data_IF_504277506780
#
_entry.id   IF_504277506780
#
_cell.length_a   1.000
_cell.length_b   1.000
_cell.length_c   1.000
_cell.angle_alpha   90.00
_cell.angle_beta   90.00
_cell.angle_gamma   90.00
#
_symmetry.space_group_name_H-M   'P 1'
#
loop_
_entity.id
_entity.type
_entity.pdbx_description
1 polymer ?
#
# COMPACT_ATOMS: atom_id res chain seq x y z
N UNK A 1 -6.22 -13.17 2.18
CA UNK A 1 -7.02 -11.89 1.45
C UNK A 1 -8.98 -11.75 2.49
N UNK A 2 -9.28 -12.52 2.48
CA UNK A 2 -10.72 -12.93 3.07
C UNK A 2 -10.87 -12.03 4.49
N UNK A 3 -9.87 -12.26 5.24
CA UNK A 3 -10.18 -11.36 6.53
C UNK A 3 -9.66 -9.96 6.39
N UNK A 4 -9.03 -9.53 5.46
CA UNK A 4 -8.36 -7.97 5.32
C UNK A 4 -9.05 -7.64 4.33
N UNK A 5 -9.83 -8.46 3.46
CA UNK A 5 -11.14 -7.54 2.95
C UNK A 5 -12.50 -7.54 4.03
N UNK A 6 -13.04 -8.33 4.61
CA UNK A 6 -13.94 -8.31 5.79
C UNK A 6 -13.57 -7.05 6.61
N UNK A 7 -11.98 -6.73 6.70
CA UNK A 7 -11.94 -4.97 7.62
C UNK A 7 -12.09 -3.87 6.76
N UNK A 8 -11.48 -4.37 5.40
CA UNK A 8 -11.79 -3.13 4.85
C UNK A 8 -13.07 -2.72 4.16
N UNK A 9 -14.01 -3.73 4.18
CA UNK A 9 -15.30 -3.31 4.23
C UNK A 9 -16.39 -2.71 4.85
N UNK A 10 -15.63 -3.37 6.14
CA UNK A 10 -15.95 -2.87 7.74
C UNK A 10 -15.99 -1.32 8.05
N UNK A 11 -14.77 -1.36 7.72
CA UNK A 11 -14.28 0.27 7.94
C UNK A 11 -15.13 1.47 6.79
N UNK A 12 -15.09 0.49 5.54
CA UNK A 12 -15.81 1.55 4.60
C UNK A 12 -17.42 1.74 5.18
N UNK A 13 -17.97 0.91 5.63
CA UNK A 13 -19.28 0.85 6.02
C UNK A 13 -19.23 2.02 7.54
N UNK A 14 -18.55 1.71 8.49
CA UNK A 14 -18.47 2.65 8.73
C UNK A 14 -17.07 3.22 10.15
N UNK A 15 -16.24 3.79 9.59
CA UNK A 15 -15.15 3.96 9.96
C UNK A 15 -15.18 4.25 11.32
N UNK A 16 -16.23 4.75 12.27
CA UNK A 16 -16.29 5.36 13.14
C UNK A 16 -16.34 3.93 14.71
N UNK A 17 -17.31 3.73 14.40
CA UNK A 17 -17.54 2.12 14.41
C UNK A 17 -16.65 1.03 14.50
N UNK A 18 -15.71 1.17 13.26
CA UNK A 18 -14.63 0.24 13.20
C UNK A 18 -13.31 1.16 14.52
N UNK A 19 -13.02 1.87 14.39
CA UNK A 19 -12.22 2.66 15.23
C UNK A 19 -12.59 2.13 16.74
N UNK A 20 -13.82 2.19 17.18
CA UNK A 20 -14.19 2.26 18.14
C UNK A 20 -14.03 0.45 18.51
N UNK A 21 -14.84 -0.47 17.97
CA UNK A 21 -14.10 -1.73 17.85
C UNK A 21 -12.69 -2.01 18.12
N UNK A 22 -12.01 -1.24 17.58
CA UNK A 22 -10.50 -1.44 18.45
C UNK A 22 -9.62 -0.52 19.59
N UNK A 23 -10.50 0.11 20.00
CA UNK A 23 -10.38 0.90 21.04
C UNK A 23 -9.71 2.31 20.88
N UNK A 24 -9.78 2.62 19.72
CA UNK A 24 -8.84 3.80 18.70
C UNK A 24 -10.18 4.95 18.90
N UNK A 25 -9.80 6.14 19.28
CA UNK A 25 -10.70 7.68 19.43
C UNK A 25 -10.80 7.47 18.25
N UNK A 26 -11.62 7.58 17.47
CA UNK A 26 -12.58 8.71 16.53
C UNK A 26 -12.28 10.02 16.76
N UNK A 27 -11.42 10.95 15.75
CA UNK A 27 -11.58 12.19 15.61
C UNK A 27 -12.81 12.66 15.32
N UNK A 28 -12.96 13.62 16.04
CA UNK A 28 -14.70 14.57 15.16
C UNK A 28 -14.42 15.26 13.31
N UNK A 29 -13.31 14.87 12.63
CA UNK A 29 -13.16 15.07 11.39
C UNK A 29 -14.05 14.12 10.64
N UNK A 30 -14.48 14.93 9.49
CA UNK A 30 -15.31 14.28 8.57
C UNK A 30 -14.68 13.53 7.10
N UNK A 31 -13.28 13.45 7.06
CA UNK A 31 -11.96 12.65 6.43
C UNK A 31 -11.44 11.48 6.84
N UNK A 32 -11.68 10.08 6.63
CA UNK A 32 -11.09 9.52 7.26
C UNK A 32 -10.26 8.85 5.91
N UNK A 33 -9.08 8.13 6.46
CA UNK A 33 -8.06 7.90 6.04
C UNK A 33 -7.81 5.97 5.87
N UNK A 34 -7.54 5.20 5.01
CA UNK A 34 -7.20 4.13 5.38
C UNK A 34 -6.23 3.83 4.60
N UNK A 35 -4.93 3.52 4.64
CA UNK A 35 -3.93 3.01 4.25
C UNK A 35 -3.69 1.20 4.59
N UNK A 36 -3.48 0.71 3.42
CA UNK A 36 -3.81 -0.77 3.00
C UNK A 36 -1.98 -0.73 2.59
N UNK A 37 -1.34 -1.45 3.00
CA UNK A 37 0.50 -2.14 3.06
C UNK A 37 0.40 -3.50 2.97
N UNK A 38 0.74 -3.78 2.01
CA UNK A 38 1.61 -5.11 1.64
C UNK A 38 2.42 -5.54 0.59
N UNK A 39 3.55 -6.17 0.43
CA UNK A 39 4.45 -6.41 -0.69
C UNK A 39 3.57 -7.48 -2.03
N UNK A 40 2.08 -7.49 -1.83
CA UNK A 40 1.82 -8.18 -2.99
C UNK A 40 -0.26 -7.91 -2.78
N UNK A 41 -0.59 -6.62 -2.54
CA UNK A 41 -1.87 -6.13 -2.32
C UNK A 41 -2.37 -5.72 -3.94
N UNK A 42 -1.68 -4.98 -4.53
CA UNK A 42 -2.00 -4.96 -6.29
C UNK A 42 -2.46 -5.72 -6.91
N UNK A 43 -1.89 -7.17 -7.10
CA UNK A 43 -2.29 -8.39 -7.50
C UNK A 43 -3.39 -9.01 -7.11
N UNK A 44 -4.55 -8.21 -6.36
CA UNK A 44 -5.84 -8.79 -5.59
C UNK A 44 -6.74 -7.88 -6.54
N UNK A 45 -7.18 -8.13 -7.32
CA UNK A 45 -8.84 -7.53 -8.12
C UNK A 45 -9.45 -6.68 -7.25
N UNK A 46 -10.21 -7.56 -6.16
CA UNK A 46 -11.18 -6.98 -5.39
C UNK A 46 -10.54 -5.84 -4.51
N UNK A 47 -9.49 -6.04 -4.02
CA UNK A 47 -8.91 -4.79 -3.26
C UNK A 47 -8.38 -3.85 -4.19
N UNK A 48 -8.08 -4.14 -5.35
CA UNK A 48 -7.73 -3.00 -6.10
C UNK A 48 -9.01 -2.01 -6.84
N UNK A 49 -9.99 -2.43 -6.72
CA UNK A 49 -10.76 -1.33 -7.26
C UNK A 49 -11.12 -0.56 -6.13
N UNK A 50 -10.77 -0.54 -4.92
CA UNK A 50 -11.22 -0.11 -3.57
C UNK A 50 -9.64 1.05 -3.78
N UNK A 51 -9.45 0.96 -4.24
CA UNK A 51 -8.35 2.20 -4.05
C UNK A 51 -8.55 3.60 -4.73
N UNK A 52 -7.97 4.65 -3.84
CA UNK A 52 -7.82 5.94 -4.61
C UNK A 52 -6.43 6.24 -5.00
N UNK A 53 -5.68 6.02 -4.33
CA UNK A 53 -4.54 6.19 -4.69
C UNK A 53 -3.51 5.21 -4.58
N UNK A 54 -2.75 4.48 -5.32
CA UNK A 54 -1.41 3.56 -5.12
C UNK A 54 -0.46 4.12 -5.29
N UNK A 55 0.59 3.88 -4.07
CA UNK A 55 1.71 4.42 -3.94
C UNK A 55 3.01 2.39 -3.63
N UNK A 56 3.91 2.77 -5.20
CA UNK A 56 4.84 1.49 -4.81
C UNK A 56 5.88 1.85 -4.41
N UNK A 57 6.64 1.38 -3.72
CA UNK A 57 8.43 1.46 -3.02
C UNK A 57 9.32 0.68 -4.08
N UNK A 58 10.17 1.20 -4.99
CA UNK A 58 11.10 0.90 -5.91
C UNK A 58 12.42 0.12 -5.13
N UNK A 59 13.00 -0.69 -5.55
CA UNK A 59 14.40 -0.85 -4.72
C UNK A 59 15.44 -1.55 -5.41
N UNK A 60 16.24 -1.74 -6.15
CA UNK A 60 17.29 -2.37 -6.24
C UNK A 60 17.47 -3.11 -5.51
N UNK A 61 17.85 -4.37 -6.53
CA UNK A 61 18.07 -5.73 -6.39
C UNK A 61 18.80 -6.07 -5.16
N UNK A 62 20.30 -5.30 -5.31
CA UNK A 62 21.59 -5.64 -4.64
C UNK A 62 21.20 -4.68 -3.00
N UNK A 63 20.38 -3.50 -2.81
CA UNK A 63 19.82 -2.89 -1.80
C UNK A 63 18.93 -4.04 -1.20
N UNK A 64 18.20 -4.51 -1.91
CA UNK A 64 16.82 -5.24 -1.31
C UNK A 64 17.29 -6.69 -0.33
N UNK A 65 18.57 -7.44 -1.60
CA UNK A 65 19.34 -8.53 -0.93
C UNK A 65 19.55 -8.16 0.11
N UNK A 66 20.61 -7.00 0.42
CA UNK A 66 20.98 -6.68 1.67
C UNK A 66 20.06 -6.19 2.70
N UNK A 67 19.06 -5.52 2.70
CA UNK A 67 17.87 -5.16 3.27
C UNK A 67 17.56 -6.37 4.08
N UNK A 68 17.37 -7.44 3.30
CA UNK A 68 16.27 -8.49 3.52
C UNK A 68 17.12 -9.44 4.33
N UNK A 69 18.54 -9.62 3.90
CA UNK A 69 19.13 -10.49 4.42
C UNK A 69 19.32 -9.50 6.06
N UNK A 70 19.93 -8.91 6.62
CA UNK A 70 19.26 -8.62 7.88
C UNK A 70 18.44 -8.09 8.86
N UNK A 71 17.01 -8.74 7.86
CA UNK A 71 15.99 -8.98 8.52
C UNK A 71 15.60 -10.77 8.96
N UNK A 72 15.36 -11.28 9.92
CA UNK A 72 15.14 -12.40 10.74
C UNK A 72 13.70 -12.67 10.40
N UNK A 73 13.07 -13.84 9.61
CA UNK A 73 12.40 -14.14 9.00
C UNK A 73 11.74 -15.34 9.92
N UNK A 74 10.82 -16.05 9.76
CA UNK A 74 9.75 -17.42 10.79
C UNK A 74 9.17 -17.90 9.53
N UNK A 75 9.12 -18.99 8.77
CA UNK A 75 11.02 -19.61 9.15
C UNK A 75 11.77 -18.78 8.28
N UNK A 76 13.28 -19.34 8.80
CA UNK A 76 14.57 -18.40 8.47
C UNK A 76 14.47 -18.39 6.68
N UNK A 77 15.07 -17.31 5.83
CA UNK A 77 15.54 -17.69 4.60
C UNK A 77 16.49 -19.16 4.14
N UNK A 78 15.93 -19.79 3.30
CA UNK A 78 17.17 -20.91 3.50
C UNK A 78 18.01 -20.04 2.25
N UNK A 79 19.73 -21.02 2.50
CA UNK A 79 20.64 -20.35 1.58
C UNK A 79 20.21 -20.48 0.02
N UNK A 80 20.57 -19.11 -0.53
CA UNK A 80 20.15 -18.79 -1.90
C UNK A 80 18.44 -18.80 -2.20
N UNK A 81 17.70 -18.44 -1.18
CA UNK A 81 16.53 -18.30 -1.45
C UNK A 81 15.86 -16.79 -1.90
N UNK A 82 16.71 -15.75 -1.59
CA UNK A 82 16.31 -14.41 -2.16
C UNK A 82 16.84 -14.59 -3.86
N UNK A 83 17.70 -15.22 -4.13
CA UNK A 83 18.07 -15.13 -5.82
C UNK A 83 16.35 -16.07 -6.58
N UNK A 84 16.85 -17.48 -5.87
CA UNK A 84 15.93 -18.33 -6.78
C UNK A 84 14.73 -18.33 -6.69
N UNK A 85 14.03 -17.36 -5.20
CA UNK A 85 13.12 -17.27 -5.11
C UNK A 85 12.18 -15.95 -4.64
N UNK A 86 12.59 -15.24 -3.90
CA UNK A 86 12.00 -13.83 -3.24
C UNK A 86 12.33 -12.90 -4.72
N UNK A 87 13.47 -12.76 -5.21
CA UNK A 87 13.57 -11.51 -6.33
C UNK A 87 13.06 -12.04 -7.50
N UNK A 88 12.68 -13.51 -8.70
CA UNK A 88 12.08 -13.75 -9.84
C UNK A 88 10.68 -13.70 -8.85
N UNK A 89 10.23 -13.89 -8.20
CA UNK A 89 8.77 -13.75 -7.87
C UNK A 89 8.33 -12.08 -7.89
N UNK A 90 9.02 -11.28 -7.21
CA UNK A 90 9.07 -9.88 -7.13
C UNK A 90 8.80 -9.55 -8.16
N UNK A 91 9.61 -10.06 -9.77
CA UNK A 91 9.82 -9.60 -10.93
C UNK A 91 8.54 -9.86 -11.32
N UNK A 92 8.02 -11.31 -11.30
CA UNK A 92 6.94 -11.53 -11.86
C UNK A 92 5.41 -11.04 -11.47
N UNK A 93 5.38 -10.49 -10.03
CA UNK A 93 4.64 -9.58 -9.13
C UNK A 93 5.02 -8.15 -10.42
N UNK A 94 5.59 -7.86 -10.66
CA UNK A 94 5.69 -6.48 -10.88
C UNK A 94 5.62 -6.12 -12.54
N UNK A 95 5.33 -7.34 -13.26
CA UNK A 95 5.51 -7.35 -14.50
C UNK A 95 3.61 -7.71 -14.16
N UNK A 96 2.87 -8.52 -13.45
CA UNK A 96 1.44 -8.41 -13.44
C UNK A 96 0.85 -7.04 -12.91
N UNK A 97 1.32 -6.58 -12.04
CA UNK A 97 0.92 -5.34 -11.45
C UNK A 97 0.99 -4.23 -12.76
N UNK A 98 2.31 -4.24 -13.06
CA UNK A 98 2.50 -3.02 -14.47
C UNK A 98 1.20 -3.07 -15.57
N UNK A 99 0.70 -4.20 -15.89
CA UNK A 99 -0.15 -4.44 -17.24
C UNK A 99 -1.83 -4.52 -16.51
N UNK A 100 -1.74 -4.30 -15.01
CA UNK A 100 -3.37 -4.69 -14.65
C UNK A 100 -3.43 -3.44 -13.43
N UNK A 101 -2.54 -2.79 -13.20
CA UNK A 101 -2.99 -2.11 -12.47
C UNK A 101 -2.19 -0.29 -12.44
N UNK A 102 -3.73 -0.08 -13.01
CA UNK A 102 -3.17 1.96 -14.09
C UNK A 102 -2.92 2.76 -12.77
N UNK A 103 -2.31 3.76 -13.21
CA UNK A 103 -2.27 5.13 -11.66
C UNK A 103 -1.29 4.50 -10.60
N UNK A 104 -0.35 3.46 -10.70
CA UNK A 104 0.57 3.57 -9.76
C UNK A 104 1.70 4.57 -9.58
N UNK A 105 2.26 5.34 -8.59
CA UNK A 105 2.93 6.58 -8.24
C UNK A 105 4.61 5.31 -7.66
N UNK A 106 5.46 5.40 -8.65
CA UNK A 106 6.42 4.66 -8.34
C UNK A 106 7.46 5.51 -7.76
N UNK A 107 7.78 5.38 -6.37
CA UNK A 107 8.79 5.74 -5.20
C UNK A 107 9.89 5.06 -5.30
N UNK A 108 11.24 5.75 -5.56
CA UNK A 108 12.37 5.22 -5.23
C UNK A 108 12.63 4.82 -3.66
N UNK A 109 12.46 3.68 -2.99
CA UNK A 109 12.46 3.16 -1.57
C UNK A 109 14.30 3.67 -1.07
N UNK A 110 15.24 4.06 -1.92
CA UNK A 110 16.31 4.71 -0.95
C UNK A 110 16.47 5.98 -0.90
N UNK A 111 15.59 6.61 -0.95
CA UNK A 111 15.52 8.28 -0.54
C UNK A 111 15.46 7.98 1.15
N UNK A 112 15.46 8.81 1.74
CA UNK A 112 15.08 9.45 3.08
C UNK A 112 13.77 9.16 3.23
N UNK A 113 13.03 8.30 4.79
CA UNK A 113 11.68 8.32 4.83
C UNK A 113 11.34 10.12 5.01
N UNK A 114 11.89 10.88 5.47
CA UNK A 114 10.90 12.31 5.83
C UNK A 114 10.78 12.53 4.03
N UNK A 115 11.54 12.25 3.18
CA UNK A 115 11.20 12.97 1.74
C UNK A 115 10.02 12.23 0.96
N UNK A 116 10.09 10.68 1.20
CA UNK A 116 9.16 10.05 0.84
C UNK A 116 7.56 10.00 1.38
N UNK A 117 7.45 10.41 2.69
CA UNK A 117 6.68 10.90 3.55
C UNK A 117 5.92 12.04 3.04
N UNK A 118 6.98 13.26 2.62
CA UNK A 118 7.13 14.48 2.12
C UNK A 118 6.33 14.31 1.24
N UNK A 119 6.82 13.57 -0.33
CA UNK A 119 5.98 13.23 -1.54
C UNK A 119 4.93 12.78 -1.25
N UNK A 120 4.38 11.78 -0.43
CA UNK A 120 2.77 11.18 -0.75
C UNK A 120 2.20 12.15 0.39
N UNK A 121 2.41 12.59 1.29
CA UNK A 121 1.68 13.80 1.63
C UNK A 121 1.00 14.86 1.08
N UNK A 122 1.93 15.39 0.33
CA UNK A 122 2.14 16.76 -0.57
C UNK A 122 0.96 15.67 -2.31
N UNK A 123 0.94 14.94 -2.39
CA UNK A 123 0.10 14.25 -3.63
C UNK A 123 -1.26 13.70 -3.18
N UNK A 124 -1.27 13.25 -1.93
CA UNK A 124 -2.64 13.12 -1.01
C UNK A 124 -3.51 14.59 -0.96
N UNK A 125 -2.46 15.74 -0.43
CA UNK A 125 -3.28 16.54 -0.20
C UNK A 125 -3.80 17.02 -1.33
N UNK A 126 -3.45 17.42 -2.83
CA UNK A 126 -3.51 17.83 -4.09
C UNK A 126 -4.73 17.17 -4.72
N UNK A 127 -4.96 15.69 -4.09
CA UNK A 127 -5.98 15.03 -4.53
C UNK A 127 -7.15 15.21 -4.13
N UNK A 128 -6.70 15.42 -2.56
CA UNK A 128 -8.03 15.71 -1.52
C UNK A 128 -8.72 17.80 -1.98
N UNK A 129 -7.40 18.56 -2.48
CA UNK A 129 -7.95 20.09 -3.02
C UNK A 129 -8.81 19.86 -4.32
N UNK A 130 -8.97 18.91 -5.13
CA UNK A 130 -9.72 18.85 -6.39
C UNK A 130 -11.01 18.43 -6.28
N UNK A 131 -11.88 18.42 -5.61
CA UNK A 131 -13.26 18.01 -5.36
C UNK A 131 -13.95 19.40 -6.03
N UNK A 132 -14.28 19.18 -7.72
CA UNK A 132 -15.42 20.19 -7.72
C UNK A 132 -16.48 19.58 -7.75
N UNK A 133 -17.62 20.66 -6.63
CA UNK A 133 -19.23 20.50 -5.98
C UNK A 133 -19.67 20.23 -7.37
N UNK A 134 -20.07 19.25 -8.53
CA UNK A 134 -21.00 19.74 -8.77
C UNK A 134 -22.73 19.79 -8.22
N UNK A 135 -22.85 20.68 -8.18
CA UNK A 135 -24.16 20.99 -7.67
C UNK A 135 -25.17 20.50 -9.11
N UNK A 136 -25.90 19.32 -8.88
CA UNK A 136 -26.89 19.04 -9.64
C UNK A 136 -28.13 20.06 -9.22
N UNK A 137 -28.69 20.20 -10.36
CA UNK A 137 -30.65 21.06 -10.27
C UNK A 137 -30.99 20.26 -9.34
#
# INVERSE_FOLDING_TARGET
MDTMMSDVDSWRRDPVQFLRQRSLKPSDEQLFVLIVEGFLIFNYRPLNLLFDKRYFMEIPYDVCKRRRSLRVYTPPDPPGYFDGHVWPMYLKNRIEMEDSTPGIVFLDGQKPKEELLSGVRDDLQHSLMGFVVFKCP
#
